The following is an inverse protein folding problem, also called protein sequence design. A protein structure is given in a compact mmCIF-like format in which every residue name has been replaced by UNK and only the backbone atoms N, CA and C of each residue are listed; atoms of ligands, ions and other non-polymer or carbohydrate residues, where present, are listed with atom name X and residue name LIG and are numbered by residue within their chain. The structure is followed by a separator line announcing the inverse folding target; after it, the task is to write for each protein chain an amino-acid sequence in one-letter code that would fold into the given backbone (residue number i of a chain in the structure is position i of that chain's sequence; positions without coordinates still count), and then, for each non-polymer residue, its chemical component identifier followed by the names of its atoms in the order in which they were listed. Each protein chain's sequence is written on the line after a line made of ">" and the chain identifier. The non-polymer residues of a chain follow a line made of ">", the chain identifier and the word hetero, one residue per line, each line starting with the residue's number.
data_IF_829529684329
#
_entry.id   IF_829529684329
#
_cell.length_a   1.000
_cell.length_b   1.000
_cell.length_c   1.000
_cell.angle_alpha   90.00
_cell.angle_beta   90.00
_cell.angle_gamma   90.00
#
_symmetry.space_group_name_H-M   'P 1'
#
loop_
_entity.id
_entity.type
_entity.pdbx_description
1 polymer ?
#
# COMPACT_ATOMS: atom_id res chain seq x y z
N UNK A 1 -29.76 19.90 -18.63
CA UNK A 1 -28.86 19.46 -18.92
C UNK A 1 -27.38 19.09 -18.33
N UNK A 2 -27.49 18.30 -18.29
CA UNK A 2 -25.71 17.81 -16.86
C UNK A 2 -24.78 16.81 -18.31
N UNK A 3 -24.46 18.03 -18.46
CA UNK A 3 -23.21 17.58 -18.90
C UNK A 3 -22.27 16.95 -18.36
N UNK A 4 -22.25 15.66 -17.52
CA UNK A 4 -21.31 15.24 -16.78
C UNK A 4 -20.25 14.94 -17.43
N UNK A 5 -18.81 15.80 -17.40
CA UNK A 5 -18.06 15.92 -18.25
C UNK A 5 -17.46 14.41 -18.39
N UNK A 6 -16.64 13.43 -19.02
CA UNK A 6 -16.71 12.09 -19.04
C UNK A 6 -15.27 11.42 -18.37
N UNK A 7 -14.68 12.42 -17.63
CA UNK A 7 -13.20 12.03 -16.97
C UNK A 7 -13.13 13.02 -15.59
N UNK A 8 -14.36 12.73 -14.87
CA UNK A 8 -14.17 13.83 -13.65
C UNK A 8 -13.20 13.27 -12.42
N UNK A 9 -13.02 11.78 -12.64
CA UNK A 9 -11.81 11.06 -12.00
C UNK A 9 -10.45 11.49 -12.52
N UNK A 10 -10.40 11.97 -13.55
CA UNK A 10 -9.03 12.67 -13.97
C UNK A 10 -8.27 13.86 -13.45
N UNK A 11 -9.32 15.12 -13.18
CA UNK A 11 -9.05 15.78 -12.11
C UNK A 11 -9.14 15.38 -10.64
N UNK A 12 -9.32 14.32 -10.20
CA UNK A 12 -9.35 14.18 -8.92
C UNK A 12 -8.36 13.72 -8.74
N UNK A 13 -7.33 14.90 -7.53
CA UNK A 13 -5.46 14.65 -6.86
C UNK A 13 -5.32 13.35 -6.12
N UNK A 14 -6.66 12.66 -5.11
CA UNK A 14 -6.72 11.63 -4.86
C UNK A 14 -5.99 10.21 -5.50
N UNK A 15 -6.62 10.60 -6.60
CA UNK A 15 -6.92 9.14 -7.59
C UNK A 15 -5.58 9.40 -8.44
N UNK A 16 -5.08 10.71 -9.00
CA UNK A 16 -3.74 11.17 -9.66
C UNK A 16 -3.77 10.51 -11.03
N UNK A 17 -4.91 10.29 -11.55
CA UNK A 17 -5.41 9.78 -12.84
C UNK A 17 -4.51 10.99 -13.86
N UNK A 18 -4.40 11.98 -13.65
CA UNK A 18 -3.67 12.94 -14.48
C UNK A 18 -2.29 12.46 -14.83
N UNK A 19 -1.70 12.19 -13.99
CA UNK A 19 -0.12 12.01 -13.87
C UNK A 19 0.48 10.84 -15.18
N UNK A 20 -0.02 10.11 -15.22
CA UNK A 20 0.45 9.51 -16.74
C UNK A 20 0.34 10.29 -18.24
N UNK A 21 -0.69 10.95 -18.14
CA UNK A 21 -1.57 11.69 -18.94
C UNK A 21 0.06 13.20 -19.42
N UNK A 22 0.28 13.50 -18.03
CA UNK A 22 1.34 14.55 -18.22
C UNK A 22 2.50 14.16 -18.56
N UNK A 23 2.55 13.09 -17.68
CA UNK A 23 4.09 12.47 -18.24
C UNK A 23 3.98 12.03 -19.61
N UNK A 24 2.99 11.64 -20.22
CA UNK A 24 3.08 11.28 -21.67
C UNK A 24 3.16 12.77 -22.51
N UNK A 25 2.37 13.75 -22.27
CA UNK A 25 2.87 14.65 -22.64
C UNK A 25 4.32 15.70 -22.67
N UNK A 26 5.13 15.48 -21.95
CA UNK A 26 6.15 15.62 -22.06
C UNK A 26 7.24 14.81 -22.82
N UNK A 27 6.75 13.50 -22.39
CA UNK A 27 7.93 12.50 -23.45
C UNK A 27 7.77 12.94 -24.73
N UNK A 28 6.27 13.43 -25.48
CA UNK A 28 6.07 13.38 -26.69
C UNK A 28 6.91 14.70 -27.01
N UNK A 29 6.82 16.15 -25.95
CA UNK A 29 7.49 16.93 -26.61
C UNK A 29 8.79 16.93 -26.49
N UNK A 30 9.76 16.57 -25.40
CA UNK A 30 10.90 16.18 -24.97
C UNK A 30 11.60 15.24 -25.32
N UNK A 31 10.95 14.28 -25.42
CA UNK A 31 11.56 12.99 -25.76
C UNK A 31 12.03 12.09 -24.30
N UNK A 32 12.00 13.09 -22.86
CA UNK A 32 12.75 12.15 -21.57
C UNK A 32 12.12 12.59 -20.68
N UNK A 33 11.48 12.68 -19.52
CA UNK A 33 10.79 13.19 -18.61
C UNK A 33 11.45 12.50 -17.73
N UNK A 34 12.21 13.36 -16.10
CA UNK A 34 12.03 13.43 -14.89
C UNK A 34 11.30 13.51 -13.44
N UNK A 35 10.51 12.85 -13.78
CA UNK A 35 9.14 13.02 -12.60
C UNK A 35 9.53 12.75 -11.29
N UNK A 36 9.69 14.04 -10.35
CA UNK A 36 9.50 14.18 -8.92
C UNK A 36 8.68 14.47 -8.02
N UNK A 37 7.53 14.09 -7.65
CA UNK A 37 6.63 14.05 -6.42
C UNK A 37 7.33 15.28 -5.56
N UNK A 38 6.22 16.16 -4.84
CA UNK A 38 6.93 17.13 -4.00
C UNK A 38 6.60 16.38 -2.82
N UNK A 39 6.41 15.22 -2.32
CA UNK A 39 6.58 14.30 -1.54
C UNK A 39 7.87 13.40 -1.33
N UNK A 40 8.97 13.61 -2.60
CA UNK A 40 9.88 12.93 -2.69
C UNK A 40 11.47 14.11 -2.76
N UNK A 41 12.29 13.98 -1.61
CA UNK A 41 13.32 14.93 -1.48
C UNK A 41 14.48 13.98 -2.01
N UNK A 42 15.67 14.70 -2.93
CA UNK A 42 16.68 14.13 -3.59
C UNK A 42 17.75 15.00 -2.59
N UNK A 43 18.92 13.70 -1.49
CA UNK A 43 19.42 14.39 -0.75
C UNK A 43 21.04 14.10 -1.49
N UNK A 44 21.41 14.25 -2.48
CA UNK A 44 22.48 13.55 -3.06
C UNK A 44 22.94 14.47 -4.28
N UNK A 45 23.77 14.45 -4.93
CA UNK A 45 24.04 15.11 -5.97
C UNK A 45 24.20 13.79 -7.17
N UNK A 46 25.02 12.63 -6.67
CA UNK A 46 25.56 11.54 -6.73
C UNK A 46 24.20 10.86 -7.27
N UNK A 47 23.31 11.10 -6.65
CA UNK A 47 21.35 10.43 -6.87
C UNK A 47 21.27 10.71 -8.03
N UNK A 48 21.06 11.59 -8.54
CA UNK A 48 20.51 12.81 -9.39
C UNK A 48 21.44 12.33 -10.74
N UNK A 49 23.17 12.34 -10.32
CA UNK A 49 23.61 11.69 -11.90
C UNK A 49 23.70 10.37 -12.03
N UNK A 50 23.18 8.98 -11.33
CA UNK A 50 22.86 7.94 -11.61
C UNK A 50 21.60 7.61 -12.13
N UNK A 51 20.41 8.78 -12.38
CA UNK A 51 19.30 8.67 -12.38
C UNK A 51 19.47 8.92 -13.84
N UNK A 52 20.36 9.91 -14.19
CA UNK A 52 20.98 10.19 -15.69
C UNK A 52 21.51 8.91 -16.21
N UNK A 53 22.48 8.62 -15.72
CA UNK A 53 23.39 7.61 -16.12
C UNK A 53 22.55 6.31 -16.76
N UNK A 54 22.06 6.11 -15.72
CA UNK A 54 21.33 4.51 -15.29
C UNK A 54 20.34 4.59 -16.57
N UNK A 55 19.30 5.25 -16.84
CA UNK A 55 18.09 5.77 -17.55
C UNK A 55 18.03 5.70 -19.01
N UNK A 56 19.79 6.34 -19.43
CA UNK A 56 20.49 6.18 -20.76
C UNK A 56 19.98 5.53 -21.43
N UNK A 57 19.33 3.90 -20.83
CA UNK A 57 19.36 2.98 -21.78
C UNK A 57 17.71 2.48 -21.86
N UNK A 58 16.88 2.97 -21.29
CA UNK A 58 15.36 3.19 -21.43
C UNK A 58 14.59 4.15 -20.97
N UNK A 59 14.85 3.61 -19.25
CA UNK A 59 14.27 3.86 -17.79
C UNK A 59 14.30 3.94 -16.67
N UNK A 60 14.43 4.55 -15.63
CA UNK A 60 15.17 4.06 -14.28
C UNK A 60 13.95 4.45 -13.86
N UNK A 61 13.31 3.64 -12.04
CA UNK A 61 12.49 3.80 -11.24
C UNK A 61 13.06 4.18 -10.13
N UNK A 62 13.34 4.56 -9.37
CA UNK A 62 13.48 4.83 -7.91
C UNK A 62 12.96 3.65 -6.91
N UNK A 63 13.61 2.72 -6.38
CA UNK A 63 12.82 1.49 -5.65
C UNK A 63 13.48 1.57 -4.17
N UNK A 64 12.44 2.60 -3.75
CA UNK A 64 12.06 1.91 -2.14
C UNK A 64 11.71 0.47 -2.14
N UNK A 65 12.24 -0.43 -1.45
CA UNK A 65 11.62 -1.78 -1.76
C UNK A 65 10.55 -1.53 -0.10
N UNK A 66 9.26 -1.29 -1.00
CA UNK A 66 7.86 -1.17 -0.13
C UNK A 66 7.62 -3.21 0.20
N UNK A 67 8.48 -3.56 1.20
CA UNK A 67 7.86 -5.09 0.95
C UNK A 67 6.25 -5.66 1.14
N UNK A 68 5.69 -5.15 -0.13
CA UNK A 68 4.10 -5.14 0.07
C UNK A 68 3.69 -6.06 -1.41
N UNK A 69 3.38 -7.43 -1.38
CA UNK A 69 2.95 -7.97 -2.33
C UNK A 69 1.67 -6.85 -3.41
N UNK A 70 2.03 -7.01 -4.47
CA UNK A 70 0.97 -6.32 -5.36
C UNK A 70 -0.39 -6.56 -5.42
N UNK A 71 -0.89 -7.70 -5.41
CA UNK A 71 -1.73 -9.01 -5.04
C UNK A 71 -2.76 -8.04 -3.65
N UNK A 72 -1.69 -7.90 -2.97
CA UNK A 72 -2.41 -7.92 -1.65
C UNK A 72 -3.21 -6.16 -1.47
N UNK A 73 -2.34 -5.15 -1.99
CA UNK A 73 -2.46 -4.31 -2.16
C UNK A 73 -3.27 -3.66 -2.83
N UNK A 74 -3.49 -4.11 -4.30
CA UNK A 74 -4.45 -3.48 -5.41
C UNK A 74 -5.54 -4.29 -5.42
N UNK A 75 -6.80 -3.39 -5.60
CA UNK A 75 -8.06 -3.87 -5.56
C UNK A 75 -7.82 -4.96 -6.94
N UNK A 76 -8.74 -6.54 -6.54
CA UNK A 76 -8.50 -7.41 -7.49
C UNK A 76 -9.31 -7.08 -9.20
N UNK A 77 -10.08 -6.09 -9.10
CA UNK A 77 -10.98 -5.28 -10.47
C UNK A 77 -9.77 -5.07 -11.17
N UNK A 78 -9.05 -4.45 -10.50
CA UNK A 78 -7.83 -3.75 -11.37
C UNK A 78 -6.99 -4.71 -12.22
N UNK A 79 -6.41 -5.54 -11.80
CA UNK A 79 -6.20 -6.68 -12.52
C UNK A 79 -7.19 -7.07 -13.44
N UNK A 80 -8.75 -7.78 -13.38
CA UNK A 80 -9.35 -7.70 -14.28
C UNK A 80 -9.83 -7.05 -15.82
N UNK A 81 -9.50 -5.86 -15.65
CA UNK A 81 -9.75 -4.98 -16.64
C UNK A 81 -8.23 -4.64 -17.45
N UNK A 82 -7.19 -5.12 -16.43
CA UNK A 82 -6.23 -5.56 -17.44
C UNK A 82 -5.47 -6.62 -17.82
N UNK A 83 -6.67 -7.30 -17.93
CA UNK A 83 -6.77 -9.29 -18.14
C UNK A 83 -5.91 -9.88 -17.92
N UNK A 84 -5.35 -9.38 -16.12
CA UNK A 84 -4.05 -10.06 -15.52
C UNK A 84 -4.75 -11.39 -14.59
N UNK A 85 -4.04 -12.21 -14.38
CA UNK A 85 -4.27 -13.12 -13.39
C UNK A 85 -3.62 -12.57 -12.00
N UNK A 86 -4.62 -12.40 -11.32
CA UNK A 86 -3.82 -11.74 -9.87
C UNK A 86 -2.76 -12.76 -9.04
N UNK A 87 -2.97 -14.11 -9.18
CA UNK A 87 -1.73 -15.18 -8.72
C UNK A 87 -0.26 -14.38 -8.72
N UNK A 88 -0.36 -14.42 -10.69
CA UNK A 88 0.92 -14.07 -10.75
C UNK A 88 1.98 -12.97 -10.27
N UNK A 89 1.40 -12.46 -9.70
CA UNK A 89 1.68 -11.02 -8.96
C UNK A 89 1.99 -11.64 -7.29
N UNK A 90 1.78 -12.56 -6.81
CA UNK A 90 2.41 -13.00 -5.42
C UNK A 90 3.79 -12.47 -5.17
N UNK A 91 4.56 -13.02 -5.39
CA UNK A 91 5.74 -12.77 -5.16
C UNK A 91 6.61 -11.46 -5.91
N UNK A 92 5.58 -10.41 -5.83
CA UNK A 92 6.45 -9.34 -7.01
C UNK A 92 5.90 -8.08 -5.75
N UNK A 93 6.81 -7.29 -5.88
CA UNK A 93 6.86 -6.10 -5.30
C UNK A 93 5.91 -4.67 -5.82
N UNK A 94 5.36 -3.86 -4.81
CA UNK A 94 4.62 -2.51 -5.25
C UNK A 94 5.67 -1.78 -5.80
N UNK A 95 5.45 -0.53 -6.64
CA UNK A 95 6.30 -0.15 -6.48
C UNK A 95 6.20 1.69 -6.64
N UNK A 96 7.31 1.95 -6.15
CA UNK A 96 7.31 3.60 -6.07
C UNK A 96 7.31 4.04 -7.32
N UNK A 97 6.08 5.41 -7.04
CA UNK A 97 5.88 6.50 -8.43
C UNK A 97 6.52 7.86 -8.24
N UNK A 98 6.74 7.73 -6.68
CA UNK A 98 7.38 9.55 -6.70
C UNK A 98 8.36 9.97 -7.30
N UNK A 99 9.19 8.87 -7.89
CA UNK A 99 10.47 9.32 -8.60
C UNK A 99 10.47 8.38 -9.69
N UNK A 100 10.37 8.91 -10.56
CA UNK A 100 10.99 7.72 -11.97
C UNK A 100 11.90 9.20 -13.25
N UNK A 101 12.11 8.34 -14.00
CA UNK A 101 13.03 8.71 -15.30
C UNK A 101 12.03 7.72 -16.46
N UNK A 102 11.76 8.23 -17.23
CA UNK A 102 11.34 7.55 -18.56
C UNK A 102 11.78 8.54 -20.23
N UNK A 103 12.50 7.42 -20.94
CA UNK A 103 12.89 8.04 -22.38
C UNK A 103 11.72 7.66 -22.95
N UNK A 104 11.21 8.19 -24.13
CA UNK A 104 10.94 8.12 -25.46
C UNK A 104 11.38 6.80 -25.93
N UNK A 105 11.05 6.19 -26.05
CA UNK A 105 10.80 4.70 -26.56
C UNK A 105 9.97 4.01 -26.91
N UNK A 106 10.38 2.77 -27.77
CA UNK A 106 9.28 1.88 -27.93
C UNK A 106 8.89 1.10 -27.08
N UNK A 107 9.76 0.36 -26.52
CA UNK A 107 9.54 -0.27 -25.04
C UNK A 107 8.54 0.42 -24.10
N UNK A 108 9.08 1.97 -23.62
CA UNK A 108 8.35 2.70 -22.84
C UNK A 108 6.80 2.82 -23.30
N UNK A 109 6.69 3.24 -24.78
CA UNK A 109 5.54 3.33 -24.70
C UNK A 109 4.50 1.77 -24.50
N UNK A 110 4.80 1.06 -25.60
CA UNK A 110 4.33 -0.11 -25.44
C UNK A 110 3.92 -1.02 -24.45
N UNK A 111 5.28 -1.10 -23.43
CA UNK A 111 5.12 -2.04 -22.06
C UNK A 111 4.99 -1.11 -20.88
N UNK A 112 5.11 0.30 -20.98
CA UNK A 112 4.98 1.21 -19.92
C UNK A 112 3.34 1.94 -19.90
N UNK A 113 3.54 3.62 -21.07
CA UNK A 113 2.78 4.44 -21.09
C UNK A 113 1.61 3.79 -21.38
N UNK A 114 1.31 3.24 -22.32
CA UNK A 114 0.37 2.70 -23.59
C UNK A 114 -0.65 2.43 -22.38
N UNK A 115 -0.56 1.21 -21.57
CA UNK A 115 -1.41 0.43 -20.85
C UNK A 115 -1.81 1.58 -19.62
N UNK A 116 -0.96 1.94 -19.30
CA UNK A 116 -0.98 3.58 -18.01
C UNK A 116 -1.76 4.25 -18.69
N UNK A 117 -1.75 4.53 -19.42
CA UNK A 117 -2.64 6.00 -20.07
C UNK A 117 -4.49 5.47 -20.71
N UNK A 118 -4.40 3.91 -20.71
CA UNK A 118 -5.82 3.66 -21.15
C UNK A 118 -6.32 3.39 -19.90
N UNK A 119 -5.73 3.02 -19.15
CA UNK A 119 -6.35 2.58 -17.64
C UNK A 119 -6.58 4.00 -16.76
N UNK A 120 -5.53 5.02 -17.09
CA UNK A 120 -5.72 6.26 -16.26
C UNK A 120 -6.99 6.80 -16.63
N UNK A 121 -7.26 6.73 -17.87
CA UNK A 121 -8.46 7.47 -18.79
C UNK A 121 -10.28 6.46 -18.53
N UNK A 122 -9.57 5.08 -17.57
CA UNK A 122 -10.93 4.33 -17.62
C UNK A 122 -11.17 4.32 -15.97
N UNK A 123 -12.69 5.20 -15.52
CA UNK A 123 -12.69 5.09 -13.91
C UNK A 123 -12.39 3.91 -13.45
N UNK A 124 -13.35 2.53 -13.75
CA UNK A 124 -12.70 1.33 -13.12
C UNK A 124 -11.91 0.69 -13.14
N UNK A 125 -11.05 1.27 -14.02
CA UNK A 125 -9.46 0.65 -14.12
C UNK A 125 -8.80 1.40 -13.22
N UNK A 126 -8.32 2.44 -13.04
CA UNK A 126 -8.13 3.20 -12.05
C UNK A 126 -8.10 3.36 -10.80
N UNK A 127 -9.43 3.41 -10.37
CA UNK A 127 -9.50 3.47 -9.07
C UNK A 127 -11.38 2.74 -9.53
N UNK A 128 -11.14 0.99 -9.78
CA UNK A 128 -12.40 0.09 -9.59
C UNK A 128 -13.24 0.54 -8.10
N UNK A 129 -14.76 0.36 -8.08
CA UNK A 129 -15.34 0.49 -7.14
C UNK A 129 -14.67 -1.00 -6.15
N UNK A 130 -14.78 0.19 -4.82
CA UNK A 130 -14.58 -0.72 -3.59
C UNK A 130 -12.94 -0.29 -3.43
N UNK A 131 -12.37 0.16 -4.66
CA UNK A 131 -10.46 0.19 -3.92
C UNK A 131 -11.01 1.76 -3.27
N UNK A 132 -9.91 1.74 -2.28
CA UNK A 132 -9.58 2.67 -1.33
C UNK A 132 -8.16 3.25 -0.96
N UNK A 133 -7.84 4.30 -1.03
CA UNK A 133 -6.14 5.05 -0.70
C UNK A 133 -5.81 4.62 0.04
N UNK A 134 -6.47 5.01 1.40
CA UNK A 134 -6.04 4.73 2.75
C UNK A 134 -7.06 3.23 3.27
N UNK A 135 -6.38 3.22 4.88
CA UNK A 135 -7.30 2.34 5.45
C UNK A 135 -6.81 0.60 5.50
N UNK A 136 -5.70 0.55 5.43
CA UNK A 136 -4.95 -0.83 4.99
C UNK A 136 -5.39 -1.87 6.26
N UNK A 137 -6.67 -3.06 5.90
CA UNK A 137 -6.60 -3.45 6.92
C UNK A 137 -5.97 -4.69 6.97
N UNK A 138 -4.82 -5.06 7.92
CA UNK A 138 -3.51 -5.57 7.21
C UNK A 138 -4.55 -7.52 8.02
N UNK A 139 -5.84 -7.33 8.88
CA UNK A 139 -6.34 -8.50 9.80
C UNK A 139 -7.05 -9.55 9.07
N UNK A 140 -7.39 -9.20 8.10
CA UNK A 140 -8.45 -9.82 7.04
C UNK A 140 -7.66 -10.80 6.12
N UNK A 141 -7.51 -12.24 6.22
CA UNK A 141 -7.23 -13.03 5.03
C UNK A 141 -8.60 -13.61 4.08
N UNK A 142 -8.56 -13.52 2.44
CA UNK A 142 -7.13 -13.03 2.21
C UNK A 142 -6.70 -11.48 2.46
N UNK A 143 -5.41 -11.91 2.22
CA UNK A 143 -4.10 -10.23 2.47
C UNK A 143 -4.70 -9.47 1.44
N UNK A 144 -6.40 -9.21 0.78
CA UNK A 144 -7.27 -8.32 -0.39
C UNK A 144 -7.58 -7.25 0.18
N UNK A 145 -6.82 -5.93 0.60
CA UNK A 145 -7.14 -4.96 1.42
C UNK A 145 -7.31 -3.90 0.24
N UNK A 146 -7.00 -3.94 -1.03
CA UNK A 146 -7.56 -2.82 -2.26
C UNK A 146 -7.06 -1.80 -1.58
N UNK A 147 -6.13 -0.99 -0.52
CA UNK A 147 -6.08 0.04 -0.01
C UNK A 147 -4.58 0.44 -0.71
N UNK A 148 -4.82 1.32 -1.60
CA UNK A 148 -3.47 1.75 -2.17
C UNK A 148 -3.39 2.74 -2.93
N UNK A 149 -2.60 4.35 -2.96
CA UNK A 149 -2.76 4.78 -4.49
C UNK A 149 -2.90 3.80 -5.87
N UNK A 150 -4.09 4.75 -6.15
CA UNK A 150 -4.31 4.32 -7.59
C UNK A 150 -3.69 4.33 -8.32
N UNK A 151 -2.91 5.16 -8.79
CA UNK A 151 -1.73 4.96 -9.85
C UNK A 151 -0.45 4.43 -9.22
N UNK A 152 0.11 4.23 -8.20
CA UNK A 152 1.26 3.48 -7.87
C UNK A 152 0.76 2.13 -8.08
N UNK A 153 -0.67 1.18 -7.74
CA UNK A 153 -1.31 0.43 -7.50
C UNK A 153 -1.13 -0.62 -9.46
N UNK A 154 -1.50 0.55 -10.16
CA UNK A 154 -1.73 0.38 -11.59
C UNK A 154 -0.33 -0.11 -12.17
N UNK A 155 0.57 1.02 -11.76
CA UNK A 155 2.04 1.39 -12.12
C UNK A 155 2.74 0.18 -11.74
N UNK A 156 2.43 -0.52 -10.67
CA UNK A 156 3.29 -1.66 -10.47
C UNK A 156 2.69 -3.19 -11.15
N UNK A 157 1.46 -2.98 -11.34
CA UNK A 157 1.02 -4.06 -12.22
C UNK A 157 1.70 -4.31 -13.96
N UNK A 158 1.99 -3.07 -14.09
CA UNK A 158 2.42 -2.73 -15.51
C UNK A 158 3.68 -2.93 -15.62
N UNK A 159 4.57 -2.44 -14.63
CA UNK A 159 6.01 -2.61 -14.68
C UNK A 159 6.12 -3.98 -14.67
N UNK A 160 6.14 -4.76 -13.48
CA UNK A 160 6.12 -6.10 -13.17
C UNK A 160 5.69 -7.21 -14.49
N UNK A 161 4.64 -6.62 -15.26
CA UNK A 161 4.17 -7.45 -16.24
C UNK A 161 5.62 -7.68 -17.15
N UNK A 162 6.17 -6.05 -17.19
CA UNK A 162 7.02 -6.18 -18.16
C UNK A 162 8.24 -6.37 -17.60
N UNK A 163 8.92 -6.50 -16.45
CA UNK A 163 10.22 -6.98 -15.72
C UNK A 163 10.32 -8.21 -14.32
N UNK A 164 9.25 -8.08 -14.44
CA UNK A 164 9.28 -9.15 -13.07
C UNK A 164 9.72 -8.83 -12.06
N UNK A 165 9.58 -7.84 -11.38
CA UNK A 165 10.74 -7.35 -9.98
C UNK A 165 9.92 -8.04 -9.20
N UNK A 166 10.50 -9.19 -8.14
CA UNK A 166 10.63 -9.69 -6.65
C UNK A 166 11.13 -9.42 -5.98
N UNK A 167 9.80 -9.86 -4.91
CA UNK A 167 10.51 -9.46 -3.04
C UNK A 167 11.61 -10.43 -2.51
N UNK A 168 11.46 -11.59 -3.13
CA UNK A 168 12.69 -12.47 -3.42
C UNK A 168 14.28 -11.97 -3.23
N UNK A 169 14.63 -12.11 -2.29
CA UNK A 169 16.23 -11.49 -2.60
C UNK A 169 17.12 -11.80 -3.40
N UNK A 170 16.46 -13.06 -4.08
CA UNK A 170 17.52 -14.31 -5.13
C UNK A 170 17.02 -13.84 -5.86
N UNK A 171 16.12 -13.67 -6.61
CA UNK A 171 16.05 -12.98 -8.04
C UNK A 171 15.66 -12.03 -8.79
N UNK A 172 16.01 -11.78 -10.02
CA UNK A 172 16.29 -9.93 -10.36
C UNK A 172 16.20 -9.00 -9.60
N UNK A 173 16.80 -8.03 -8.86
CA UNK A 173 17.22 -7.02 -8.87
C UNK A 173 17.00 -5.89 -9.20
N UNK A 174 16.08 -5.09 -9.45
CA UNK A 174 16.51 -3.76 -10.09
C UNK A 174 18.23 -2.95 -9.67
N UNK A 175 18.88 -2.65 -10.54
CA UNK A 175 20.35 -2.04 -9.90
C UNK A 175 20.02 -1.00 -8.63
N UNK A 176 19.87 -1.33 -7.51
CA UNK A 176 19.71 -0.64 -6.37
C UNK A 176 20.94 0.84 -6.26
N UNK A 177 20.52 1.59 -5.63
CA UNK A 177 21.42 3.49 -5.86
C UNK A 177 21.31 3.51 -4.45
N UNK A 178 22.03 3.55 -3.65
CA UNK A 178 22.11 4.33 -2.55
C UNK A 178 21.63 3.78 -1.12
N UNK A 179 22.73 3.58 0.24
CA UNK A 179 22.67 3.42 1.07
C UNK A 179 21.66 4.02 2.31
N UNK A 180 20.46 3.81 3.16
CA UNK A 180 20.26 5.18 3.97
C UNK A 180 21.25 4.36 5.49
N UNK A 181 21.42 5.18 6.43
CA UNK A 181 21.29 4.84 7.69
C UNK A 181 20.14 4.35 8.33
N UNK A 182 20.43 3.46 9.02
CA UNK A 182 19.34 2.61 9.38
C UNK A 182 18.88 3.70 10.77
N UNK A 183 18.35 4.59 10.65
CA UNK A 183 17.14 4.76 11.56
C UNK A 183 16.08 3.72 10.67
N UNK A 184 16.37 2.65 11.44
CA UNK A 184 15.14 1.54 11.19
C UNK A 184 13.97 2.01 12.62
N UNK A 185 13.28 2.75 11.54
CA UNK A 185 11.95 2.63 12.76
C UNK A 185 11.79 1.14 12.33
N UNK A 186 12.14 -0.12 12.70
CA UNK A 186 11.72 -0.72 13.49
C UNK A 186 10.62 -0.29 14.04
N UNK A 187 9.30 -0.98 13.83
CA UNK A 187 7.75 -0.54 14.82
C UNK A 187 8.65 -1.99 15.42
N UNK A 188 9.57 -0.62 17.14
CA UNK A 188 9.52 -1.90 17.96
C UNK A 188 7.85 -1.83 18.03
N UNK A 189 6.89 -3.03 18.18
CA UNK A 189 5.85 -3.33 18.74
C UNK A 189 6.99 -3.61 19.85
N UNK A 190 6.45 -3.00 21.45
CA UNK A 190 7.22 -3.40 22.40
C UNK A 190 6.37 -4.87 22.21
N UNK A 191 7.54 -5.35 22.41
CA UNK A 191 7.41 -7.19 22.69
C UNK A 191 5.97 -7.18 23.93
N UNK A 192 4.85 -7.73 23.73
CA UNK A 192 3.22 -7.58 24.31
C UNK A 192 4.09 -7.37 25.82
N UNK A 193 4.07 -6.50 26.34
CA UNK A 193 4.97 -6.33 27.79
C UNK A 193 4.10 -7.97 28.55
N UNK A 194 3.20 -8.30 28.28
CA UNK A 194 2.24 -8.81 29.30
C UNK A 194 2.63 -10.37 27.60
N UNK A 195 2.50 -11.51 28.15
CA UNK A 195 1.86 -12.27 27.57
C UNK A 195 0.60 -12.68 27.47
N UNK A 196 -0.14 -13.45 26.49
CA UNK A 196 -1.66 -13.37 26.29
C UNK A 196 -2.15 -14.19 27.27
N UNK A 197 -1.33 -14.90 28.06
CA UNK A 197 -1.94 -15.41 29.60
C UNK A 197 -2.01 -14.32 30.94
N UNK A 198 -1.43 -13.39 30.81
CA UNK A 198 -0.91 -11.96 31.39
C UNK A 198 -2.50 -11.36 31.51
N UNK A 199 -2.76 -10.83 30.23
CA UNK A 199 -3.56 -10.26 29.46
C UNK A 199 -4.91 -10.86 30.00
N UNK A 200 -5.28 -11.86 29.44
CA UNK A 200 -6.23 -13.04 30.38
C UNK A 200 -6.34 -12.66 31.76
N UNK A 201 -5.22 -12.78 32.70
CA UNK A 201 -5.93 -12.82 33.95
C UNK A 201 -6.01 -11.49 34.48
N UNK A 202 -5.60 -10.49 33.52
CA UNK A 202 -6.14 -9.10 33.89
C UNK A 202 -7.27 -9.00 33.72
N UNK A 203 -7.92 -9.33 32.72
CA UNK A 203 -9.35 -9.08 32.55
C UNK A 203 -10.53 -10.10 32.97
N UNK A 204 -10.27 -11.20 33.38
CA UNK A 204 -10.80 -12.37 34.21
C UNK A 204 -10.71 -12.35 35.72
N UNK A 205 -9.66 -11.98 36.11
CA UNK A 205 -9.66 -12.11 37.60
C UNK A 205 -10.84 -10.91 38.40
N UNK A 206 -10.53 -9.26 38.12
CA UNK A 206 -11.36 -8.51 38.82
C UNK A 206 -12.54 -9.36 38.77
N UNK A 207 -13.51 -9.75 37.54
CA UNK A 207 -14.62 -9.60 37.77
C UNK A 207 -15.20 -10.93 38.39
N UNK A 208 -13.88 -12.27 38.13
CA UNK A 208 -14.39 -13.17 39.49
C UNK A 208 -14.11 -12.94 41.09
N UNK A 209 -13.33 -11.91 41.24
CA UNK A 209 -13.24 -11.24 42.54
C UNK A 209 -14.38 -10.49 43.28
N UNK A 210 -15.25 -9.45 41.96
CA UNK A 210 -16.29 -9.20 42.55
C UNK A 210 -17.48 -9.88 42.63
N UNK A 211 -17.71 -11.19 41.90
CA UNK A 211 -18.74 -11.56 41.97
C UNK A 211 -18.77 -12.58 43.33
N UNK A 212 -17.77 -12.84 43.66
CA UNK A 212 -17.51 -14.00 45.01
C UNK A 212 -17.15 -12.60 46.40
N UNK A 213 -17.08 -11.44 46.31
CA UNK A 213 -17.59 -10.10 46.82
C UNK A 213 -18.63 -10.35 47.29
N UNK A 214 -19.69 -10.43 46.15
CA UNK A 214 -21.06 -10.18 46.01
C UNK A 214 -22.01 -10.95 46.12
N UNK A 215 -21.21 -12.44 46.00
CA UNK A 215 -22.21 -13.33 46.80
C UNK A 215 -21.61 -13.65 47.89
N UNK A 216 -20.59 -14.07 48.76
CA UNK A 216 -20.23 -13.33 50.12
C UNK A 216 -21.09 -12.74 51.23
N UNK A 217 -21.07 -11.06 50.41
CA UNK A 217 -22.17 -9.93 51.07
C UNK A 217 -23.16 -10.39 50.41
N UNK A 218 -24.01 -11.28 49.75
CA UNK A 218 -24.91 -11.70 49.64
C UNK A 218 -25.71 -12.80 50.95
N UNK A 219 -24.70 -13.67 51.29
CA UNK A 219 -24.67 -15.00 51.77
C UNK A 219 -24.72 -14.33 53.34
N UNK A 220 -23.70 -13.09 53.50
CA UNK A 220 -23.64 -12.39 55.17
C UNK A 220 -24.70 -11.77 55.11
N UNK A 221 -25.68 -11.11 54.00
CA UNK A 221 -27.00 -10.40 54.69
C UNK A 221 -28.12 -11.48 55.20
N UNK A 222 -27.77 -12.49 54.17
CA UNK A 222 -29.23 -13.73 54.35
C UNK A 222 -28.84 -14.05 55.62
N UNK A 223 -27.68 -13.82 56.53
CA UNK A 223 -27.73 -14.74 57.53
C UNK A 223 -28.09 -13.43 58.88
N UNK A 224 -27.57 -12.20 58.55
CA UNK A 224 -28.11 -11.07 59.14
C UNK A 224 -29.96 -11.17 59.42
N UNK A 225 -30.41 -11.42 58.24
CA UNK A 225 -32.07 -11.75 57.94
C UNK A 225 -32.21 -12.77 59.23
N UNK A 226 -31.61 -13.75 59.03
CA UNK A 226 -32.17 -14.97 59.49
C UNK A 226 -31.83 -14.97 61.07
N UNK A 227 -30.74 -14.60 61.70
CA UNK A 227 -30.61 -14.10 63.05
C UNK A 227 -31.39 -12.78 63.89
N UNK A 228 -32.27 -11.94 62.85
CA UNK A 228 -33.21 -11.04 63.27
C UNK A 228 -34.73 -11.53 63.28
N UNK A 229 -34.99 -12.80 62.95
CA UNK A 229 -36.59 -13.57 62.25
C UNK A 229 -36.23 -14.37 64.11
N UNK A 230 -35.29 -14.83 64.46
CA UNK A 230 -35.13 -15.67 65.36
C UNK A 230 -34.75 -15.09 67.01
N UNK A 231 -35.24 -13.49 66.99
CA UNK A 231 -35.11 -13.32 68.27
C UNK A 231 -36.38 -12.20 68.47
#
# INVERSE_FOLDING_TARGET
>A
MDASYPYNHVSDMNIRAWMPIIIQMILEEFGSVMWIDPSASINNVQELNQFKYRAERSFFLYEYPIFTAINAYTNPKMFKHLNEKRCTFVDLGMMDTRVMVLYRTKQTWYGIMKPWLKCALTKDCIAPDGARRTECFHYKRPKSTGCHWYEQSIFSIIINRVFQFTYNSDKFKAPHAVHFDDTELVYYFPEQPWTYTQIFLIFTLPPMVLVTLWYLKKRRDARKRNKFYNR
#
